data_IF_442485069854
#
_entry.id   IF_442485069854
#
_cell.length_a   1.000
_cell.length_b   1.000
_cell.length_c   1.000
_cell.angle_alpha   90.00
_cell.angle_beta   90.00
_cell.angle_gamma   90.00
#
_symmetry.space_group_name_H-M   'P 1'
#
loop_
_entity.id
_entity.type
_entity.pdbx_description
1 polymer ?
#
# COMPACT_ATOMS: atom_id res chain seq x y z
N UNK A 1 -33.07 5.76 -7.00
CA UNK A 1 -33.07 5.37 -8.27
C UNK A 1 -32.28 4.51 -8.95
N UNK A 2 -32.23 3.85 -9.66
CA UNK A 2 -31.30 2.89 -10.50
C UNK A 2 -30.63 3.39 -11.64
N UNK A 3 -29.60 3.31 -11.87
CA UNK A 3 -28.48 3.86 -12.78
C UNK A 3 -28.61 3.14 -13.98
N UNK A 4 -28.65 3.42 -15.12
CA UNK A 4 -29.03 2.65 -16.56
C UNK A 4 -26.99 2.04 -16.83
N UNK A 5 -27.25 0.39 -17.04
CA UNK A 5 -26.14 0.35 -17.21
C UNK A 5 -25.13 0.88 -18.31
N UNK A 6 -23.78 1.63 -18.26
CA UNK A 6 -23.33 2.17 -18.70
C UNK A 6 -22.95 3.73 -19.15
N UNK A 7 -23.93 4.30 -18.01
CA UNK A 7 -24.24 5.63 -17.44
C UNK A 7 -23.03 5.95 -17.16
N UNK A 8 -22.26 7.20 -17.49
CA UNK A 8 -21.83 7.65 -17.07
C UNK A 8 -21.53 8.87 -15.87
N UNK A 9 -21.48 8.45 -14.36
CA UNK A 9 -21.48 9.17 -13.40
C UNK A 9 -20.39 9.81 -12.97
N UNK A 10 -20.97 11.14 -12.50
CA UNK A 10 -20.07 12.17 -11.96
C UNK A 10 -20.37 12.63 -10.88
N UNK A 11 -19.73 12.77 -9.89
CA UNK A 11 -19.68 13.57 -8.53
C UNK A 11 -19.61 15.21 -8.50
N UNK A 12 -20.62 15.96 -8.05
CA UNK A 12 -20.71 17.23 -8.07
C UNK A 12 -19.83 18.09 -6.84
N UNK A 13 -18.83 18.18 -7.07
CA UNK A 13 -18.35 18.53 -5.20
C UNK A 13 -18.42 19.76 -4.52
N UNK A 14 -19.25 20.67 -5.40
CA UNK A 14 -20.05 22.10 -4.62
C UNK A 14 -20.92 21.35 -4.32
N UNK A 15 -22.10 20.48 -4.83
CA UNK A 15 -23.67 20.10 -3.86
C UNK A 15 -23.27 19.11 -3.09
N UNK A 16 -22.42 18.28 -3.69
CA UNK A 16 -21.66 16.68 -3.14
C UNK A 16 -23.01 15.81 -3.65
N UNK A 17 -23.84 16.04 -4.94
CA UNK A 17 -24.90 15.39 -5.38
C UNK A 17 -23.83 14.34 -6.84
N UNK A 18 -25.06 13.41 -7.07
CA UNK A 18 -24.21 12.34 -7.59
C UNK A 18 -25.61 12.14 -9.18
N UNK A 19 -24.54 12.62 -10.45
CA UNK A 19 -25.24 12.99 -11.40
C UNK A 19 -24.81 11.85 -12.94
N UNK A 20 -26.09 11.36 -13.22
CA UNK A 20 -25.99 10.16 -14.37
C UNK A 20 -26.24 10.95 -15.34
N UNK A 21 -25.36 10.90 -16.55
CA UNK A 21 -25.31 11.22 -18.15
C UNK A 21 -26.32 10.33 -18.55
N UNK A 22 -27.44 11.18 -18.81
CA UNK A 22 -28.57 10.37 -19.16
C UNK A 22 -28.29 10.22 -20.54
N UNK A 23 -28.46 9.15 -21.62
CA UNK A 23 -28.89 9.34 -23.03
C UNK A 23 -29.49 10.26 -23.69
N UNK A 24 -29.65 11.11 -24.47
CA UNK A 24 -30.55 11.74 -24.72
C UNK A 24 -31.69 10.58 -25.29
N UNK A 25 -32.83 10.71 -25.17
CA UNK A 25 -34.12 10.01 -25.61
C UNK A 25 -34.52 10.70 -26.54
N UNK A 26 -34.65 10.64 -27.76
CA UNK A 26 -35.66 11.39 -29.21
C UNK A 26 -34.64 12.04 -29.99
N UNK A 27 -34.56 11.08 -31.06
CA UNK A 27 -34.54 11.50 -32.52
C UNK A 27 -33.39 12.22 -33.21
N UNK A 28 -32.41 11.68 -33.60
CA UNK A 28 -31.62 11.69 -34.53
C UNK A 28 -30.72 11.62 -35.31
N UNK A 29 -30.43 11.36 -36.10
CA UNK A 29 -29.59 10.02 -37.05
C UNK A 29 -28.07 9.71 -36.23
N UNK A 30 -28.57 8.38 -35.76
CA UNK A 30 -27.17 7.23 -35.30
C UNK A 30 -26.13 7.35 -36.42
N UNK A 31 -26.75 7.37 -37.85
CA UNK A 31 -25.76 7.05 -38.65
C UNK A 31 -24.70 8.45 -38.91
N UNK A 32 -24.93 9.64 -38.73
CA UNK A 32 -24.23 11.19 -38.93
C UNK A 32 -23.46 10.89 -37.42
N UNK A 33 -23.85 10.09 -36.27
CA UNK A 33 -23.24 10.58 -35.26
C UNK A 33 -21.71 9.06 -35.08
N UNK A 34 -21.96 8.14 -35.75
CA UNK A 34 -21.30 6.97 -36.25
C UNK A 34 -20.21 7.67 -36.69
N UNK A 35 -20.57 8.54 -38.19
CA UNK A 35 -19.50 8.85 -39.15
C UNK A 35 -18.47 9.76 -38.58
N UNK A 36 -18.97 11.02 -37.33
CA UNK A 36 -18.38 11.53 -36.77
C UNK A 36 -17.29 10.93 -35.86
N UNK A 37 -17.47 9.71 -35.39
CA UNK A 37 -16.84 9.21 -33.85
C UNK A 37 -15.81 8.01 -35.29
N UNK A 38 -16.21 7.65 -36.40
CA UNK A 38 -15.00 7.29 -37.46
C UNK A 38 -14.20 8.07 -38.02
N UNK A 39 -14.47 9.22 -38.00
CA UNK A 39 -13.40 10.70 -38.20
C UNK A 39 -12.55 10.98 -37.16
N UNK A 40 -13.16 10.69 -35.66
CA UNK A 40 -12.28 11.11 -34.50
C UNK A 40 -11.28 10.24 -34.17
N UNK A 41 -11.57 8.84 -34.81
CA UNK A 41 -10.81 7.99 -33.83
C UNK A 41 -10.19 7.15 -35.75
N UNK A 42 -9.59 7.47 -36.33
CA UNK A 42 -9.39 6.36 -37.63
C UNK A 42 -8.27 5.25 -36.99
N UNK A 43 -8.68 4.93 -35.92
CA UNK A 43 -7.73 3.69 -35.16
C UNK A 43 -8.16 2.99 -34.06
N UNK A 44 -9.84 2.63 -34.15
CA UNK A 44 -10.61 1.97 -33.11
C UNK A 44 -11.85 1.46 -34.11
N UNK A 45 -11.66 0.97 -35.34
CA UNK A 45 -11.70 -0.17 -36.02
C UNK A 45 -11.38 -1.10 -35.89
N UNK A 46 -11.24 -1.86 -34.86
CA UNK A 46 -10.55 -3.48 -35.06
C UNK A 46 -11.02 -3.70 -35.92
N UNK A 47 -10.75 -3.67 -36.98
CA UNK A 47 -10.93 -4.23 -38.36
C UNK A 47 -11.68 -5.70 -38.44
N UNK A 48 -12.49 -5.82 -39.23
CA UNK A 48 -13.04 -7.11 -39.95
C UNK A 48 -11.43 -7.98 -40.08
N UNK A 49 -11.21 -9.06 -38.82
CA UNK A 49 -10.24 -10.10 -39.00
C UNK A 49 -10.76 -10.72 -39.92
N UNK A 50 -10.31 -10.68 -41.41
CA UNK A 50 -10.25 -11.75 -42.03
C UNK A 50 -9.23 -12.94 -41.16
N UNK A 51 -10.20 -13.58 -40.73
CA UNK A 51 -10.20 -15.49 -39.96
C UNK A 51 -10.40 -16.05 -41.17
N UNK A 52 -9.36 -15.95 -42.19
CA UNK A 52 -9.14 -17.56 -43.34
C UNK A 52 -9.67 -18.71 -42.50
N UNK A 53 -10.61 -19.09 -42.34
CA UNK A 53 -11.46 -20.56 -41.33
C UNK A 53 -10.45 -21.46 -41.13
N UNK A 54 -9.49 -21.60 -42.21
CA UNK A 54 -8.87 -22.92 -41.71
C UNK A 54 -7.14 -22.69 -41.38
N UNK A 55 -7.16 -21.69 -40.83
CA UNK A 55 -5.95 -21.19 -40.82
C UNK A 55 -5.26 -21.96 -39.13
N UNK A 56 -6.27 -22.23 -37.96
CA UNK A 56 -5.46 -22.49 -36.90
C UNK A 56 -6.63 -23.13 -36.05
N UNK A 57 -5.81 -23.99 -35.35
CA UNK A 57 -6.92 -25.68 -34.93
C UNK A 57 -6.85 -24.98 -33.42
N UNK A 58 -8.42 -25.35 -33.03
CA UNK A 58 -8.90 -24.32 -31.23
C UNK A 58 -7.44 -24.79 -30.40
N UNK A 59 -6.95 -25.46 -30.08
CA UNK A 59 -5.83 -26.27 -29.30
C UNK A 59 -4.57 -25.15 -29.82
N UNK A 60 -3.82 -25.00 -30.78
CA UNK A 60 -2.78 -24.07 -31.10
C UNK A 60 -3.28 -22.64 -30.96
N UNK A 61 -4.21 -22.17 -31.14
CA UNK A 61 -4.76 -20.54 -30.44
C UNK A 61 -4.27 -20.88 -29.06
N UNK A 62 -4.83 -21.65 -28.43
CA UNK A 62 -5.24 -21.98 -26.73
C UNK A 62 -3.60 -21.73 -26.58
N UNK A 63 -2.53 -22.50 -27.09
CA UNK A 63 -1.31 -23.02 -26.53
C UNK A 63 -0.73 -21.40 -26.76
N UNK A 64 -1.29 -20.51 -28.16
CA UNK A 64 -0.36 -19.10 -28.46
C UNK A 64 -0.78 -18.22 -27.29
N UNK A 65 -2.16 -18.74 -27.12
CA UNK A 65 -2.71 -17.34 -25.73
C UNK A 65 -1.75 -17.40 -24.43
N UNK A 66 -1.74 -18.91 -24.28
CA UNK A 66 -1.13 -19.37 -23.04
C UNK A 66 0.52 -18.77 -22.96
N UNK A 67 0.92 -18.47 -24.13
CA UNK A 67 2.14 -17.96 -24.04
C UNK A 67 2.23 -16.53 -23.79
N UNK A 68 1.43 -16.13 -24.82
CA UNK A 68 1.59 -14.54 -24.72
C UNK A 68 0.89 -14.12 -23.18
N UNK A 69 0.28 -14.82 -22.21
CA UNK A 69 -0.11 -14.86 -21.06
C UNK A 69 0.64 -15.13 -19.84
N UNK A 70 1.83 -15.82 -20.25
CA UNK A 70 3.17 -15.96 -19.65
C UNK A 70 3.88 -15.17 -19.48
N UNK A 71 3.91 -14.60 -20.89
CA UNK A 71 5.40 -13.16 -21.19
C UNK A 71 4.15 -12.51 -20.42
N UNK A 72 3.44 -11.77 -20.24
CA UNK A 72 2.76 -10.85 -19.57
C UNK A 72 3.12 -10.82 -18.28
N UNK A 73 2.76 -11.97 -17.53
CA UNK A 73 3.12 -12.29 -16.28
C UNK A 73 4.37 -11.98 -16.04
N UNK A 74 5.41 -12.07 -16.50
CA UNK A 74 6.80 -12.57 -16.69
C UNK A 74 7.25 -10.88 -16.45
N UNK A 75 6.61 -10.15 -17.34
CA UNK A 75 6.47 -8.45 -17.44
C UNK A 75 6.28 -7.77 -16.21
N UNK A 76 4.97 -8.07 -15.57
CA UNK A 76 4.46 -7.64 -14.57
C UNK A 76 5.19 -7.76 -13.46
N UNK A 77 5.99 -9.02 -12.97
CA UNK A 77 6.91 -9.29 -11.94
C UNK A 77 7.95 -8.34 -12.02
N UNK A 78 9.15 -8.09 -13.14
CA UNK A 78 9.82 -7.62 -13.24
C UNK A 78 9.78 -6.01 -13.02
N UNK A 79 8.22 -5.36 -13.29
CA UNK A 79 8.04 -4.26 -13.32
C UNK A 79 7.43 -4.12 -11.78
N UNK A 80 7.00 -4.84 -10.98
CA UNK A 80 7.06 -4.74 -9.87
C UNK A 80 8.37 -5.03 -9.16
N UNK A 81 8.98 -5.97 -9.20
CA UNK A 81 10.45 -6.15 -8.54
C UNK A 81 11.21 -4.85 -8.98
N UNK A 82 11.24 -4.09 -10.06
CA UNK A 82 11.77 -2.83 -10.38
C UNK A 82 11.17 -1.96 -9.34
N UNK A 83 9.94 -1.77 -9.18
CA UNK A 83 9.17 -0.68 -8.24
C UNK A 83 9.18 -0.82 -6.53
N UNK A 84 9.69 -2.54 -6.47
CA UNK A 84 9.96 -2.60 -4.78
C UNK A 84 11.33 -2.28 -4.57
N UNK A 85 12.21 -2.32 -5.71
CA UNK A 85 14.08 -1.77 -5.72
C UNK A 85 14.05 -0.24 -5.42
N UNK A 86 13.06 0.54 -6.79
CA UNK A 86 12.99 1.83 -5.86
C UNK A 86 12.67 2.23 -4.69
N UNK A 87 11.28 1.49 -4.44
CA UNK A 87 11.06 1.95 -2.87
C UNK A 87 11.74 1.70 -1.99
N UNK A 88 12.68 0.80 -1.99
CA UNK A 88 13.48 -0.03 -1.23
C UNK A 88 14.67 1.01 -0.82
N UNK A 89 15.22 1.55 -2.30
CA UNK A 89 16.13 2.90 -2.46
C UNK A 89 15.49 3.84 -1.91
N UNK A 90 14.36 4.50 -2.11
CA UNK A 90 13.87 5.55 -1.37
C UNK A 90 13.48 5.62 -0.36
N UNK A 91 13.41 4.42 0.64
CA UNK A 91 13.57 3.78 1.99
C UNK A 91 15.15 3.91 2.54
N UNK A 92 16.20 3.35 2.35
CA UNK A 92 17.17 3.46 2.11
C UNK A 92 17.81 5.14 2.26
N UNK A 93 17.66 5.84 1.50
CA UNK A 93 18.03 7.05 1.35
C UNK A 93 17.48 8.09 2.22
N UNK A 94 16.26 7.71 3.31
CA UNK A 94 15.34 8.24 4.15
C UNK A 94 16.18 8.15 5.81
N UNK A 95 16.76 6.78 5.95
CA UNK A 95 17.49 6.42 7.11
C UNK A 95 18.72 6.58 7.10
N UNK A 96 19.46 6.55 8.72
CA UNK A 96 20.83 6.41 8.42
C UNK A 96 21.29 4.91 8.54
N UNK A 97 22.39 4.40 7.97
CA UNK A 97 22.97 3.25 7.27
C UNK A 97 22.58 2.39 9.08
N UNK A 98 21.87 1.11 8.95
CA UNK A 98 21.69 0.23 10.71
C UNK A 98 22.84 -0.13 10.95
N UNK A 99 24.15 0.33 10.63
CA UNK A 99 25.32 -0.21 11.23
C UNK A 99 25.91 0.96 11.90
N UNK A 100 25.91 2.23 11.76
CA UNK A 100 25.75 3.91 12.64
C UNK A 100 24.83 3.85 13.55
N UNK A 101 23.73 3.29 13.56
CA UNK A 101 22.52 3.13 14.35
C UNK A 101 23.44 2.31 15.85
N UNK A 102 23.90 1.14 14.97
CA UNK A 102 23.99 0.38 16.18
C UNK A 102 24.93 0.80 17.11
N UNK A 103 26.29 1.21 16.46
CA UNK A 103 27.32 2.02 17.00
C UNK A 103 26.60 3.07 17.77
N UNK A 104 26.27 3.99 17.59
CA UNK A 104 25.27 4.74 18.33
C UNK A 104 24.89 4.58 19.17
N UNK A 105 23.88 3.24 19.22
CA UNK A 105 22.82 2.63 20.15
C UNK A 105 24.30 1.84 21.20
N UNK A 106 25.04 1.36 21.23
CA UNK A 106 26.11 0.40 22.24
C UNK A 106 26.41 1.51 22.61
N UNK A 107 27.04 2.74 22.50
CA UNK A 107 27.86 3.62 22.60
C UNK A 107 26.78 4.06 23.65
N UNK A 108 25.83 4.99 23.00
CA UNK A 108 24.05 5.35 24.51
C UNK A 108 24.27 4.58 25.84
N UNK A 109 24.48 3.17 25.61
CA UNK A 109 24.77 2.34 26.98
C UNK A 109 22.71 2.14 27.72
N UNK A 110 22.16 2.92 26.78
CA UNK A 110 20.53 2.48 27.07
C UNK A 110 20.60 1.19 27.92
N UNK A 111 20.69 1.10 28.94
CA UNK A 111 19.87 -0.10 29.81
C UNK A 111 18.02 0.53 29.60
N UNK A 112 17.16 -0.05 28.93
CA UNK A 112 15.82 0.43 29.15
C UNK A 112 15.63 -0.74 29.79
N UNK A 113 15.23 -0.39 31.04
CA UNK A 113 14.71 -1.38 32.26
C UNK A 113 13.51 -1.29 32.15
N UNK A 114 12.64 -2.33 32.35
CA UNK A 114 11.32 -2.48 32.62
C UNK A 114 11.09 -2.14 34.40
N UNK A 115 9.74 -1.41 34.56
CA UNK A 115 9.55 -0.74 35.70
C UNK A 115 9.30 -1.68 36.41
N UNK A 116 9.23 -3.39 36.30
CA UNK A 116 8.96 -4.11 37.26
C UNK A 116 10.90 -4.29 37.95
N UNK A 117 11.09 -4.55 36.47
CA UNK A 117 12.92 -4.48 36.89
C UNK A 117 13.46 -3.39 37.97
N UNK A 118 13.40 -2.46 37.93
CA UNK A 118 13.15 -1.03 38.72
C UNK A 118 12.72 -1.25 39.59
N UNK A 119 11.99 -1.92 40.07
CA UNK A 119 11.32 -2.03 41.31
C UNK A 119 12.07 -3.20 42.18
N UNK A 120 12.30 -4.52 41.42
CA UNK A 120 13.16 -5.71 41.96
C UNK A 120 14.85 -5.10 42.57
N UNK A 121 15.07 -3.52 41.92
CA UNK A 121 16.56 -3.47 42.23
C UNK A 121 16.21 -2.21 43.18
N UNK A 122 14.96 -1.30 43.51
CA UNK A 122 14.55 -0.75 43.99
C UNK A 122 14.87 -1.89 46.09
N UNK A 123 13.92 -3.02 45.47
CA UNK A 123 13.41 -3.71 47.05
C UNK A 123 14.86 -4.16 47.17
N UNK A 124 16.16 -4.60 46.61
CA UNK A 124 17.14 -4.99 46.52
C UNK A 124 18.22 -4.54 47.32
N UNK A 125 18.13 -3.00 46.56
CA UNK A 125 18.72 -1.60 47.08
C UNK A 125 18.17 -1.22 48.88
N UNK A 126 17.00 -1.65 49.43
CA UNK A 126 16.18 -1.23 50.47
C UNK A 126 16.85 -2.78 51.51
N UNK A 127 16.79 -3.94 51.10
CA UNK A 127 17.47 -4.89 51.45
C UNK A 127 19.13 -4.80 51.88
N UNK A 128 19.81 -3.98 51.39
CA UNK A 128 21.01 -4.38 51.09
C UNK A 128 21.43 -3.54 52.59
N UNK A 129 22.31 -4.18 53.38
CA UNK A 129 22.89 -3.81 54.67
C UNK A 129 23.91 -2.70 54.09
N UNK A 130 24.58 -2.40 52.97
CA UNK A 130 25.20 -1.71 52.88
C UNK A 130 24.50 0.18 52.52
N UNK A 131 23.29 -0.13 52.37
CA UNK A 131 22.69 0.75 52.31
C UNK A 131 22.25 2.12 53.57
N UNK A 132 22.38 3.22 53.08
CA UNK A 132 22.04 4.14 54.30
C UNK A 132 20.79 4.50 54.31
N UNK A 133 20.42 5.21 55.63
CA UNK A 133 18.92 5.14 56.13
C UNK A 133 18.17 6.03 54.76
N UNK A 134 19.16 7.08 54.51
CA UNK A 134 18.30 8.30 53.35
C UNK A 134 17.62 7.27 52.37
N UNK A 135 19.18 6.57 51.69
CA UNK A 135 19.37 5.56 50.59
C UNK A 135 17.92 4.86 50.35
N UNK A 136 17.47 4.53 51.53
CA UNK A 136 16.29 3.16 51.82
C UNK A 136 14.60 4.14 52.32
N UNK A 137 14.99 5.18 52.48
CA UNK A 137 13.97 6.29 52.37
C UNK A 137 13.92 6.56 51.22
N UNK A 138 14.72 6.97 50.44
CA UNK A 138 14.79 7.74 48.89
C UNK A 138 13.99 6.13 48.08
N UNK A 139 14.76 4.84 48.79
CA UNK A 139 14.05 3.95 47.39
C UNK A 139 12.88 3.41 47.69
N UNK A 140 12.00 3.74 49.27
CA UNK A 140 10.85 3.38 48.95
C UNK A 140 9.97 4.68 48.47
N UNK A 141 10.42 5.86 48.60
CA UNK A 141 9.54 6.58 47.71
C UNK A 141 9.21 6.48 46.12
N UNK A 142 10.60 6.13 46.01
CA UNK A 142 10.35 5.91 44.14
C UNK A 142 9.73 4.55 44.05
N UNK A 143 9.64 3.49 44.93
CA UNK A 143 9.13 2.03 44.93
C UNK A 143 7.52 2.44 44.92
N UNK A 144 7.35 3.54 45.82
CA UNK A 144 5.58 3.91 46.02
C UNK A 144 5.06 4.18 44.69
N UNK A 145 6.21 5.15 44.07
CA UNK A 145 5.45 5.66 42.75
C UNK A 145 5.84 5.00 41.89
N UNK A 146 6.65 3.40 41.41
CA UNK A 146 6.17 3.18 40.59
C UNK A 146 4.77 1.82 40.54
N UNK A 147 4.76 1.52 41.86
CA UNK A 147 3.68 0.73 42.12
C UNK A 147 2.48 1.55 42.56
N UNK A 148 2.28 2.54 42.08
CA UNK A 148 1.01 3.55 41.88
C UNK A 148 0.97 3.91 40.50
N UNK A 149 1.51 3.84 39.77
CA UNK A 149 1.52 3.50 38.39
C UNK A 149 1.13 2.83 37.47
N UNK A 150 1.20 1.35 38.35
CA UNK A 150 0.70 0.14 37.37
C UNK A 150 -0.69 -0.09 37.73
#
# INVERSE_FOLDING_TARGET
>A
QAVPAGSHVRLNLQTGEREAKLPDSEDGNSEAREERRRKRYPGRVLGKVDVDANSFTSQELKKALAKMKESEKAERKVSEESSLFLQQLSVRRKFRPIEQLKEEFEKLNVKMETDYEIMVKLISKFNSSASTLADKVAALYDLEYYVHQV
#
